data_IF_609652870152
#
_entry.id   IF_609652870152
#
_cell.length_a   1.000
_cell.length_b   1.000
_cell.length_c   1.000
_cell.angle_alpha   90.00
_cell.angle_beta   90.00
_cell.angle_gamma   90.00
#
_symmetry.space_group_name_H-M   'P 1'
#
loop_
_entity.id
_entity.type
_entity.pdbx_description
1 polymer ?
#
# COMPACT_ATOMS: atom_id res chain seq x y z
N UNK A 1 -21.39 28.92 0.84
CA UNK A 1 -21.41 27.50 -0.35
C UNK A 1 -22.74 27.01 0.10
N UNK A 2 -23.01 26.11 -1.01
CA UNK A 2 -23.90 25.07 -0.48
C UNK A 2 -23.63 23.94 -0.36
N UNK A 3 -24.24 22.88 -0.21
CA UNK A 3 -23.58 21.29 0.25
C UNK A 3 -24.29 20.62 -1.00
N UNK A 4 -23.55 19.92 -1.77
CA UNK A 4 -23.83 19.48 -3.02
C UNK A 4 -24.62 18.42 -2.64
N UNK A 5 -24.25 17.25 -1.45
CA UNK A 5 -25.94 16.08 -0.73
C UNK A 5 -26.70 16.40 -0.41
N UNK A 6 -26.88 17.97 0.70
CA UNK A 6 -28.17 17.98 1.34
C UNK A 6 -28.48 19.12 0.66
N UNK A 7 -28.08 19.99 0.18
CA UNK A 7 -28.72 21.51 -0.67
C UNK A 7 -28.40 22.27 0.42
N UNK A 8 -27.73 22.18 1.57
CA UNK A 8 -28.22 23.41 2.99
C UNK A 8 -26.83 24.66 2.34
N UNK A 9 -27.22 25.98 2.98
CA UNK A 9 -26.30 26.76 3.27
C UNK A 9 -25.38 26.59 3.78
N UNK A 10 -23.92 26.91 3.80
CA UNK A 10 -23.03 26.17 5.26
C UNK A 10 -21.94 27.50 4.84
N UNK A 11 -21.32 28.37 5.92
CA UNK A 11 -20.47 29.24 5.54
C UNK A 11 -19.21 28.89 5.15
N UNK A 12 -18.60 29.95 4.66
CA UNK A 12 -17.38 29.62 3.72
C UNK A 12 -16.37 29.27 4.15
N UNK A 13 -16.20 29.57 5.99
CA UNK A 13 -15.19 28.72 6.51
C UNK A 13 -15.42 27.21 7.12
N UNK A 14 -16.54 26.78 6.75
CA UNK A 14 -16.84 25.29 7.71
C UNK A 14 -16.08 24.47 6.67
N UNK A 15 -15.07 23.45 6.81
CA UNK A 15 -14.81 22.07 6.04
C UNK A 15 -15.90 21.19 6.08
N UNK A 16 -17.15 21.08 6.74
CA UNK A 16 -17.46 19.66 6.68
C UNK A 16 -19.56 20.36 6.93
N UNK A 17 -20.43 20.27 6.07
CA UNK A 17 -21.87 20.51 6.30
C UNK A 17 -21.99 20.53 8.02
N UNK A 18 -23.03 21.44 8.07
CA UNK A 18 -23.21 21.27 9.58
C UNK A 18 -24.21 20.34 10.05
N UNK A 19 -24.80 19.71 8.79
CA UNK A 19 -26.30 18.70 8.80
C UNK A 19 -25.69 17.48 8.36
N UNK A 20 -24.83 17.42 7.18
CA UNK A 20 -25.05 16.06 6.68
C UNK A 20 -23.49 15.68 7.32
N UNK A 21 -22.68 16.07 7.68
CA UNK A 21 -21.08 16.55 7.74
C UNK A 21 -20.24 16.10 6.57
N UNK A 22 -20.96 16.15 6.07
CA UNK A 22 -19.91 16.05 4.48
C UNK A 22 -18.79 17.03 4.23
N UNK A 23 -17.80 16.39 3.04
CA UNK A 23 -16.74 17.69 2.96
C UNK A 23 -17.44 19.01 2.49
N UNK A 24 -17.37 19.96 2.35
CA UNK A 24 -17.80 20.94 1.22
C UNK A 24 -17.25 21.63 0.41
N UNK A 25 -15.89 21.69 0.26
CA UNK A 25 -14.48 21.44 -0.29
C UNK A 25 -13.92 19.89 -0.74
N UNK A 26 -13.37 19.44 -1.72
CA UNK A 26 -12.54 18.53 -2.29
C UNK A 26 -11.29 19.62 -2.91
N UNK A 27 -10.22 19.41 -2.68
CA UNK A 27 -8.44 19.26 -3.04
C UNK A 27 -8.82 18.50 -3.93
N UNK A 28 -8.27 18.88 -5.36
CA UNK A 28 -7.90 17.95 -6.14
C UNK A 28 -6.03 17.80 -6.07
N UNK A 29 -5.98 15.89 -6.19
CA UNK A 29 -4.57 16.08 -5.45
C UNK A 29 -3.08 15.82 -7.24
N UNK A 30 -4.22 16.49 -8.26
CA UNK A 30 -3.52 16.38 -9.47
C UNK A 30 -3.04 17.71 -9.69
N UNK A 31 -3.90 18.87 -10.05
CA UNK A 31 -3.71 20.39 -10.11
C UNK A 31 -4.11 21.03 -9.29
N UNK A 32 -3.98 20.37 -7.72
CA UNK A 32 -4.83 21.44 -6.72
C UNK A 32 -6.02 22.33 -6.84
N UNK A 33 -6.61 21.87 -7.77
CA UNK A 33 -8.02 22.75 -7.86
C UNK A 33 -8.67 22.57 -6.51
N UNK A 34 -9.60 23.23 -6.01
CA UNK A 34 -10.51 23.23 -5.03
C UNK A 34 -11.80 23.53 -5.68
N UNK A 35 -12.80 22.57 -5.28
CA UNK A 35 -14.35 22.45 -5.94
C UNK A 35 -15.15 22.03 -4.41
N UNK A 36 -16.25 22.25 -5.03
CA UNK A 36 -17.38 21.61 -4.17
C UNK A 36 -18.28 20.73 -4.25
N UNK A 37 -17.99 19.77 -5.64
CA UNK A 37 -18.57 18.81 -5.54
C UNK A 37 -17.62 17.31 -5.72
N UNK A 38 -17.93 16.32 -5.10
CA UNK A 38 -16.70 15.49 -5.26
C UNK A 38 -17.33 14.45 -6.56
N UNK A 39 -16.49 13.25 -6.40
CA UNK A 39 -16.53 12.43 -7.50
C UNK A 39 -15.11 12.37 -8.66
N UNK A 40 -15.16 13.59 -9.74
CA UNK A 40 -14.23 13.78 -10.38
C UNK A 40 -13.65 15.21 -10.48
N UNK A 41 -12.75 15.96 -11.17
CA UNK A 41 -11.89 16.66 -10.89
C UNK A 41 -12.64 17.91 -12.42
N UNK A 42 -13.09 18.88 -11.71
CA UNK A 42 -14.02 19.96 -12.91
C UNK A 42 -12.88 20.46 -13.89
N UNK A 43 -11.47 20.64 -13.48
CA UNK A 43 -10.88 21.02 -14.30
C UNK A 43 -9.62 20.10 -14.78
N UNK A 44 -9.53 19.11 -14.48
CA UNK A 44 -8.74 17.54 -15.08
C UNK A 44 -9.07 16.52 -15.38
N UNK A 45 -10.36 16.28 -14.77
CA UNK A 45 -11.10 15.37 -15.33
C UNK A 45 -10.47 13.74 -13.89
N UNK A 46 -9.55 14.33 -13.33
CA UNK A 46 -9.27 13.00 -12.35
C UNK A 46 -10.24 12.48 -11.28
N UNK A 47 -10.54 11.21 -11.87
CA UNK A 47 -11.74 10.58 -10.67
C UNK A 47 -10.80 10.35 -9.52
N UNK A 48 -11.24 10.67 -8.41
CA UNK A 48 -11.11 10.53 -7.17
C UNK A 48 -11.19 9.57 -6.26
N UNK A 49 -11.73 8.59 -6.83
CA UNK A 49 -12.40 7.30 -6.30
C UNK A 49 -11.22 6.10 -6.89
N UNK A 50 -10.88 6.16 -8.22
CA UNK A 50 -10.06 5.78 -8.65
C UNK A 50 -8.48 6.21 -8.76
N UNK A 51 -8.40 7.55 -8.22
CA UNK A 51 -6.85 7.60 -7.53
C UNK A 51 -7.10 7.20 -6.63
N UNK A 52 -7.89 7.31 -5.21
CA UNK A 52 -7.79 6.29 -3.88
C UNK A 52 -7.60 5.19 -4.08
N UNK A 53 -8.19 4.02 -5.12
CA UNK A 53 -8.16 2.81 -4.89
C UNK A 53 -6.55 2.82 -5.66
N UNK A 54 -6.44 3.45 -6.93
CA UNK A 54 -4.59 3.19 -6.92
C UNK A 54 -3.71 3.22 -6.09
N UNK A 55 -3.91 4.38 -5.19
CA UNK A 55 -2.86 4.16 -3.91
C UNK A 55 -2.86 3.00 -2.89
N UNK A 56 -4.05 2.98 -2.38
CA UNK A 56 -4.44 1.88 -1.31
C UNK A 56 -3.72 0.58 -2.06
N UNK A 57 -3.75 0.37 -3.29
CA UNK A 57 -3.33 -0.70 -4.41
C UNK A 57 -1.81 -0.91 -4.32
N UNK A 58 -1.10 0.63 -4.32
CA UNK A 58 0.13 0.58 -4.42
C UNK A 58 0.46 0.26 -3.46
N UNK A 59 -0.06 0.95 -1.76
CA UNK A 59 0.62 1.09 -0.50
C UNK A 59 0.28 -1.06 -0.28
N UNK A 60 -0.57 -1.73 -0.10
CA UNK A 60 -0.64 -3.17 -0.18
C UNK A 60 0.56 -3.62 -0.87
N UNK A 61 0.68 -3.40 -2.22
CA UNK A 61 1.62 -3.98 -3.44
C UNK A 61 2.84 -3.81 -2.54
N UNK A 62 3.26 -2.23 -1.92
CA UNK A 62 4.71 -2.60 -1.18
C UNK A 62 4.80 -3.22 -0.13
N UNK A 63 3.94 -3.35 1.14
CA UNK A 63 3.98 -4.22 2.26
C UNK A 63 4.01 -5.34 1.62
N UNK A 64 3.30 -6.00 0.55
CA UNK A 64 3.27 -7.56 0.65
C UNK A 64 4.54 -7.65 0.19
N UNK A 65 5.13 -6.77 -0.46
CA UNK A 65 6.68 -7.33 -1.28
C UNK A 65 7.52 -6.91 0.07
N UNK A 66 7.13 -6.15 1.02
CA UNK A 66 8.43 -6.03 2.14
C UNK A 66 7.88 -7.32 3.38
N UNK A 67 6.56 -7.90 3.13
CA UNK A 67 6.75 -9.21 3.54
C UNK A 67 7.32 -10.00 3.36
N UNK A 68 6.95 -10.28 1.98
CA UNK A 68 7.47 -11.68 1.20
C UNK A 68 9.30 -11.54 1.08
N UNK A 69 9.78 -10.41 1.17
CA UNK A 69 11.50 -10.18 1.55
C UNK A 69 11.57 -10.48 2.78
N UNK A 70 10.92 -10.27 4.07
CA UNK A 70 11.18 -10.80 5.23
C UNK A 70 10.96 -12.28 5.22
N UNK A 71 9.89 -12.67 5.01
CA UNK A 71 9.69 -14.41 4.69
C UNK A 71 10.69 -15.23 4.34
N UNK A 72 11.57 -14.29 2.82
CA UNK A 72 12.47 -15.28 2.67
C UNK A 72 14.09 -15.16 3.40
N UNK A 73 14.14 -14.14 3.77
CA UNK A 73 15.63 -14.19 4.79
C UNK A 73 15.43 -14.99 5.89
N UNK A 74 13.98 -14.90 6.35
CA UNK A 74 13.99 -15.57 7.91
C UNK A 74 13.84 -17.44 7.19
N UNK A 75 13.31 -17.89 5.91
CA UNK A 75 13.48 -19.30 5.90
C UNK A 75 14.71 -19.32 5.26
N UNK A 76 15.49 -18.54 4.69
CA UNK A 76 16.90 -19.29 4.00
C UNK A 76 18.00 -19.20 5.52
N UNK A 77 17.53 -18.26 6.28
CA UNK A 77 18.42 -18.53 7.90
C UNK A 77 17.67 -19.71 8.57
N UNK A 78 16.52 -20.10 8.56
CA UNK A 78 16.24 -21.07 9.39
C UNK A 78 16.42 -22.57 8.77
N UNK A 79 16.86 -22.94 7.65
CA UNK A 79 17.73 -23.85 6.28
C UNK A 79 19.01 -24.13 6.90
N UNK A 80 19.71 -23.38 6.70
CA UNK A 80 21.11 -23.08 7.08
C UNK A 80 21.30 -23.19 8.95
N UNK A 81 20.52 -22.76 9.88
CA UNK A 81 20.85 -23.50 11.29
C UNK A 81 20.47 -24.93 11.30
N UNK A 82 18.94 -25.13 10.59
CA UNK A 82 18.68 -26.73 10.81
C UNK A 82 20.07 -27.63 10.26
N UNK A 83 20.63 -26.87 8.81
CA UNK A 83 21.58 -27.96 8.33
C UNK A 83 23.17 -27.93 9.15
N UNK A 84 22.98 -27.29 9.70
CA UNK A 84 24.13 -27.07 10.91
C UNK A 84 23.70 -27.81 12.10
N UNK A 85 22.38 -27.81 12.82
CA UNK A 85 22.35 -28.25 13.61
C UNK A 85 21.49 -29.74 13.58
N UNK A 86 21.64 -30.26 12.51
CA UNK A 86 21.18 -31.61 12.04
C UNK A 86 22.45 -32.53 11.42
N UNK A 87 23.32 -31.75 11.10
CA UNK A 87 24.96 -32.46 10.67
C UNK A 87 24.76 -32.90 9.12
N UNK A 88 23.53 -31.62 8.76
CA UNK A 88 23.73 -32.15 7.02
C UNK A 88 24.50 -31.64 6.38
N UNK A 89 25.35 -30.72 6.84
CA UNK A 89 26.82 -30.33 6.42
C UNK A 89 27.87 -31.55 6.75
N UNK A 90 27.80 -32.48 7.23
CA UNK A 90 28.72 -33.33 7.53
C UNK A 90 29.01 -34.32 6.38
N UNK A 91 27.54 -34.67 6.31
CA UNK A 91 27.38 -35.63 4.70
C UNK A 91 27.60 -35.23 4.02
N UNK A 92 27.48 -33.67 3.35
CA UNK A 92 27.48 -32.68 2.32
C UNK A 92 29.12 -33.12 2.08
N UNK A 93 30.22 -33.11 3.14
CA UNK A 93 31.46 -33.23 3.39
C UNK A 93 32.10 -34.54 2.91
N UNK A 94 31.33 -35.60 3.49
CA UNK A 94 31.70 -36.92 3.28
C UNK A 94 31.25 -37.45 1.48
N UNK A 95 30.24 -36.81 1.19
CA UNK A 95 30.03 -36.78 -0.39
C UNK A 95 30.92 -36.33 -1.24
N UNK A 96 31.10 -35.31 -0.58
CA UNK A 96 32.37 -34.50 -1.75
C UNK A 96 33.83 -35.25 -1.48
N UNK A 97 33.85 -35.70 -0.29
CA UNK A 97 35.29 -36.35 -0.36
C UNK A 97 35.56 -37.65 -0.67
N UNK A 98 34.52 -38.44 -1.07
CA UNK A 98 34.51 -39.52 -1.88
C UNK A 98 33.91 -39.43 -3.27
N UNK A 99 33.51 -38.27 -4.16
CA UNK A 99 34.03 -37.77 -5.42
C UNK A 99 35.02 -37.26 -6.19
N UNK A 100 36.23 -37.09 -4.78
CA UNK A 100 37.38 -37.08 -5.51
C UNK A 100 38.78 -38.00 -5.50
N UNK A 101 37.95 -39.30 -5.24
CA UNK A 101 39.07 -40.43 -4.82
C UNK A 101 38.79 -41.84 -6.45
N UNK A 102 38.56 -40.81 -7.54
CA UNK A 102 37.75 -41.17 -8.78
C UNK A 102 38.80 -40.63 -9.66
#
# INVERSE_FOLDING_TARGET
MQCSKCGQQNKDSVQYCVRCHTPTRYNCPKCKHVQAQGGSCEQCGLDFAKYAAAILFQAQSQASQDRSKATKQYSLLRHVLLAVLTGGLSLLWLLRSNSKSE
#
